data_IF_375602522741
#
_entry.id   IF_375602522741
#
_cell.length_a   1.000
_cell.length_b   1.000
_cell.length_c   1.000
_cell.angle_alpha   90.00
_cell.angle_beta   90.00
_cell.angle_gamma   90.00
#
_symmetry.space_group_name_H-M   'P 1'
#
loop_
_entity.id
_entity.type
_entity.pdbx_description
1 polymer ?
#
# COMPACT_ATOMS: atom_id res chain seq x y z
N UNK A 1 41.04 38.58 -12.78
CA UNK A 1 40.52 36.84 -12.65
C UNK A 1 39.57 36.48 -11.67
N UNK A 2 38.78 38.48 -10.54
CA UNK A 2 37.58 37.82 -10.02
C UNK A 2 36.60 38.03 -10.93
N UNK A 3 36.51 39.31 -11.49
CA UNK A 3 34.97 39.74 -12.07
C UNK A 3 34.60 38.40 -13.39
N UNK A 4 35.17 37.83 -13.84
CA UNK A 4 34.71 36.41 -14.68
C UNK A 4 34.47 35.57 -14.39
N UNK A 5 34.73 35.47 -13.19
CA UNK A 5 33.74 33.80 -12.20
C UNK A 5 32.86 34.20 -11.08
N UNK A 6 32.72 35.96 -11.51
CA UNK A 6 30.96 36.16 -10.69
C UNK A 6 29.89 36.36 -12.22
N UNK A 7 30.79 36.22 -13.14
CA UNK A 7 29.59 36.37 -14.31
C UNK A 7 28.91 34.57 -14.51
N UNK A 8 29.89 34.43 -14.83
CA UNK A 8 29.51 32.94 -14.58
C UNK A 8 28.96 31.93 -13.65
N UNK A 9 28.77 32.76 -12.93
CA UNK A 9 28.02 32.42 -11.74
C UNK A 9 26.11 33.27 -12.04
N UNK A 10 26.38 34.10 -12.49
CA UNK A 10 24.77 34.88 -13.12
C UNK A 10 24.55 33.78 -14.23
N UNK A 11 25.25 33.35 -14.67
CA UNK A 11 24.95 32.30 -16.47
C UNK A 11 23.66 31.42 -15.78
N UNK A 12 23.88 30.85 -14.66
CA UNK A 12 23.28 30.28 -14.10
C UNK A 12 21.62 30.94 -13.15
N UNK A 13 21.53 32.05 -14.19
CA UNK A 13 20.04 32.65 -13.78
C UNK A 13 19.10 31.96 -14.69
N UNK A 14 18.31 30.67 -13.46
CA UNK A 14 17.57 29.66 -14.10
C UNK A 14 16.95 30.40 -15.35
N UNK A 15 16.45 29.89 -16.35
CA UNK A 15 15.91 30.13 -17.36
C UNK A 15 14.11 30.52 -16.74
N UNK A 16 13.43 31.41 -16.54
CA UNK A 16 12.10 31.94 -16.11
C UNK A 16 10.92 30.28 -16.74
N UNK A 17 11.23 30.01 -15.31
CA UNK A 17 10.17 28.69 -15.78
C UNK A 17 9.00 29.29 -16.45
N UNK A 18 8.81 27.89 -17.54
CA UNK A 18 7.57 27.95 -18.11
C UNK A 18 6.16 28.19 -17.26
N UNK A 19 5.11 28.82 -17.77
CA UNK A 19 3.81 29.04 -17.04
C UNK A 19 3.48 27.40 -16.64
N UNK A 20 3.43 26.74 -17.73
CA UNK A 20 3.44 25.21 -17.51
C UNK A 20 4.09 24.48 -16.71
N UNK A 21 5.49 24.95 -16.67
CA UNK A 21 6.62 24.33 -15.40
C UNK A 21 6.05 24.73 -14.64
N UNK A 22 5.62 26.05 -13.67
CA UNK A 22 5.33 26.38 -12.95
C UNK A 22 4.42 25.74 -12.37
N UNK A 23 3.15 25.48 -12.96
CA UNK A 23 2.14 24.76 -12.43
C UNK A 23 2.41 23.54 -12.46
N UNK A 24 3.06 22.60 -12.86
CA UNK A 24 3.70 20.99 -12.74
C UNK A 24 4.69 21.36 -11.20
N UNK A 25 5.37 22.03 -10.81
CA UNK A 25 5.67 22.44 -9.94
C UNK A 25 4.96 22.37 -8.56
N UNK A 26 4.11 23.88 -8.55
CA UNK A 26 2.75 23.50 -8.03
C UNK A 26 1.80 22.38 -7.64
N UNK A 27 1.66 21.74 -8.73
CA UNK A 27 0.59 20.68 -8.57
C UNK A 27 1.82 19.42 -8.07
N UNK A 28 3.03 19.44 -7.89
CA UNK A 28 3.91 18.34 -7.25
C UNK A 28 4.10 18.35 -6.14
N UNK A 29 4.08 19.73 -5.31
CA UNK A 29 3.93 20.09 -4.11
C UNK A 29 2.50 19.86 -3.35
N UNK A 30 1.91 19.90 -4.45
CA UNK A 30 0.49 19.69 -3.66
C UNK A 30 -0.49 18.33 -4.12
N UNK A 31 -0.16 17.25 -4.69
CA UNK A 31 -0.41 16.03 -5.08
C UNK A 31 -1.46 15.34 -3.76
N UNK A 32 -1.34 15.77 -2.73
CA UNK A 32 -2.36 15.30 -1.95
C UNK A 32 -3.82 15.87 -2.25
N UNK A 33 -3.48 16.74 -2.62
CA UNK A 33 -4.78 17.31 -3.20
C UNK A 33 -5.76 16.94 -4.87
N UNK A 34 -4.66 16.03 -5.13
CA UNK A 34 -5.35 15.88 -6.59
C UNK A 34 -6.24 14.92 -6.20
N UNK A 35 -7.30 14.75 -7.44
CA UNK A 35 -8.74 14.33 -7.59
C UNK A 35 -8.64 14.27 -8.79
N UNK A 36 -9.83 14.25 -9.08
CA UNK A 36 -10.19 14.14 -10.80
C UNK A 36 -9.77 15.00 -11.63
N UNK A 37 -9.00 14.23 -12.86
CA UNK A 37 -7.85 14.97 -13.84
C UNK A 37 -8.50 14.20 -14.74
N UNK A 38 -8.99 14.01 -15.27
CA UNK A 38 -10.20 13.80 -16.43
C UNK A 38 -9.97 14.42 -17.68
N UNK A 39 -10.35 15.92 -17.27
CA UNK A 39 -9.67 16.78 -18.34
C UNK A 39 -8.32 17.31 -18.50
N UNK A 40 -7.33 16.88 -17.52
CA UNK A 40 -5.86 17.52 -17.90
C UNK A 40 -5.32 16.61 -18.77
N UNK A 41 -4.56 17.18 -19.78
CA UNK A 41 -3.40 16.84 -20.71
C UNK A 41 -2.62 15.30 -20.41
N UNK A 42 -2.74 14.98 -21.25
CA UNK A 42 -2.02 13.19 -21.09
C UNK A 42 -0.23 14.14 -20.97
N UNK A 43 0.41 14.90 -21.35
CA UNK A 43 1.73 15.47 -21.20
C UNK A 43 1.52 15.72 -19.63
N UNK A 44 0.72 16.40 -19.33
CA UNK A 44 1.14 17.08 -17.87
C UNK A 44 0.85 15.90 -17.05
N UNK A 45 0.27 14.94 -16.99
CA UNK A 45 0.03 13.85 -16.32
C UNK A 45 1.16 12.79 -16.59
N UNK A 46 2.20 12.60 -17.28
CA UNK A 46 3.15 12.02 -17.58
C UNK A 46 3.95 12.81 -16.84
N UNK A 47 4.10 14.34 -16.40
CA UNK A 47 4.85 14.84 -15.53
C UNK A 47 4.54 14.67 -13.77
N UNK A 48 3.34 14.53 -13.56
CA UNK A 48 2.75 15.17 -12.56
C UNK A 48 2.63 13.85 -12.12
N UNK A 49 2.31 13.01 -12.05
CA UNK A 49 1.82 11.44 -11.97
C UNK A 49 2.81 10.71 -11.37
N UNK A 50 4.07 10.72 -12.15
CA UNK A 50 5.07 10.01 -11.37
C UNK A 50 6.30 9.86 -9.75
N UNK A 51 5.57 11.25 -9.47
CA UNK A 51 5.46 11.91 -8.04
C UNK A 51 4.29 11.51 -7.42
N UNK A 52 3.39 10.84 -8.13
CA UNK A 52 2.62 10.41 -6.56
C UNK A 52 2.64 9.24 -5.73
N UNK A 53 2.58 9.00 -4.87
CA UNK A 53 2.27 7.81 -4.01
C UNK A 53 1.22 6.84 -4.65
N UNK A 54 1.36 5.80 -4.04
CA UNK A 54 0.75 4.69 -4.38
C UNK A 54 -0.97 4.99 -4.08
N UNK A 55 -0.85 5.14 -3.03
CA UNK A 55 -2.62 5.56 -2.85
C UNK A 55 -3.07 6.61 -3.37
N UNK A 56 -1.99 7.69 -3.74
CA UNK A 56 -2.52 9.26 -4.47
C UNK A 56 -2.94 8.45 -5.61
N UNK A 57 -1.80 7.85 -6.40
CA UNK A 57 -2.62 7.41 -7.61
C UNK A 57 -3.64 6.62 -7.39
N UNK A 58 -3.57 5.50 -6.88
CA UNK A 58 -5.52 4.48 -6.88
C UNK A 58 -6.51 5.63 -5.98
N UNK A 59 -5.96 6.72 -5.57
CA UNK A 59 -7.36 7.78 -5.33
C UNK A 59 -7.71 8.40 -6.68
N UNK A 60 -6.48 8.66 -7.19
CA UNK A 60 -6.96 9.62 -8.73
C UNK A 60 -7.56 8.56 -9.73
N UNK A 61 -7.38 7.60 -9.69
CA UNK A 61 -7.80 6.67 -10.72
C UNK A 61 -9.37 5.90 -9.93
N UNK A 62 -9.53 6.22 -8.65
CA UNK A 62 -10.95 5.96 -8.13
C UNK A 62 -12.06 7.67 -8.61
N UNK A 63 -11.09 8.15 -8.43
CA UNK A 63 -12.17 9.54 -8.32
C UNK A 63 -12.22 10.34 -10.22
N UNK A 64 -11.47 10.23 -11.17
CA UNK A 64 -11.73 9.96 -12.06
C UNK A 64 -12.13 9.03 -12.86
N UNK A 65 -13.38 9.49 -13.55
CA UNK A 65 -14.60 8.96 -14.32
C UNK A 65 -14.74 9.14 -15.67
N UNK A 66 -15.05 8.40 -16.78
CA UNK A 66 -15.36 8.81 -18.07
C UNK A 66 -14.16 9.08 -18.69
N UNK A 67 -13.01 8.94 -18.71
CA UNK A 67 -11.62 8.92 -19.88
C UNK A 67 -10.49 7.70 -19.31
N UNK A 68 -10.09 7.53 -20.05
CA UNK A 68 -9.04 6.09 -20.11
C UNK A 68 -7.77 6.87 -19.68
N UNK A 69 -6.62 6.08 -18.71
CA UNK A 69 -5.93 6.72 -18.60
C UNK A 69 -4.93 5.87 -18.59
N UNK A 70 -4.98 4.66 -18.78
CA UNK A 70 -4.44 3.26 -19.27
C UNK A 70 -2.85 3.41 -19.33
N UNK A 71 -2.68 4.26 -20.86
CA UNK A 71 -1.39 4.90 -21.13
C UNK A 71 -0.18 5.08 -20.34
N UNK A 72 -1.07 5.99 -19.55
CA UNK A 72 0.28 6.66 -18.51
C UNK A 72 -0.03 5.95 -17.42
N UNK A 73 -0.85 5.85 -16.81
CA UNK A 73 -1.06 4.79 -15.30
C UNK A 73 -0.63 3.54 -15.62
N UNK A 74 -0.68 2.59 -16.86
CA UNK A 74 -0.13 1.44 -16.95
C UNK A 74 1.31 1.18 -16.40
N UNK A 75 1.91 2.25 -16.74
CA UNK A 75 3.93 2.53 -16.55
C UNK A 75 3.67 2.43 -15.42
N UNK A 76 3.32 3.39 -14.45
CA UNK A 76 3.16 3.71 -13.33
C UNK A 76 3.24 2.21 -12.05
N UNK A 77 1.98 1.73 -12.75
CA UNK A 77 1.73 0.80 -11.76
C UNK A 77 2.21 -0.74 -12.25
N UNK A 78 2.99 -0.47 -13.30
CA UNK A 78 4.15 -1.13 -13.59
C UNK A 78 5.43 -1.02 -12.55
N UNK A 79 5.79 -0.06 -12.26
CA UNK A 79 6.96 0.53 -11.63
C UNK A 79 6.29 0.27 -10.19
N UNK A 80 5.23 0.30 -9.53
CA UNK A 80 4.83 0.36 -8.19
C UNK A 80 5.26 -0.83 -7.67
N UNK A 81 4.59 -1.69 -8.99
CA UNK A 81 4.30 -3.58 -8.70
C UNK A 81 5.73 -4.12 -8.32
N UNK A 82 6.76 -3.29 -9.12
CA UNK A 82 8.20 -3.57 -8.91
C UNK A 82 8.74 -3.34 -8.40
N UNK A 83 8.16 -2.02 -7.68
CA UNK A 83 8.83 -1.15 -6.30
C UNK A 83 9.07 -2.49 -5.06
N UNK A 84 7.31 -2.41 -4.92
CA UNK A 84 6.99 -3.45 -3.87
C UNK A 84 7.55 -4.91 -4.19
N UNK A 85 7.14 -5.64 -4.51
CA UNK A 85 6.68 -7.10 -4.95
C UNK A 85 8.40 -7.71 -6.02
N UNK A 86 8.90 -6.50 -6.35
CA UNK A 86 10.26 -7.04 -6.96
C UNK A 86 9.95 -7.55 -8.45
N UNK A 87 11.12 -7.32 -9.12
CA UNK A 87 11.38 -7.32 -10.50
C UNK A 87 10.47 -8.59 -11.40
N UNK A 88 11.17 -9.55 -10.79
CA UNK A 88 10.60 -11.43 -10.65
C UNK A 88 9.25 -11.62 -10.59
N UNK A 89 8.70 -11.17 -9.86
CA UNK A 89 7.54 -11.57 -9.38
C UNK A 89 6.73 -10.70 -10.69
N UNK A 90 7.06 -9.23 -11.41
CA UNK A 90 6.22 -8.78 -12.43
C UNK A 90 6.37 -9.75 -13.27
N UNK A 91 7.22 -9.98 -14.23
CA UNK A 91 7.90 -11.14 -15.07
C UNK A 91 6.97 -12.48 -14.97
N UNK A 92 6.73 -12.75 -13.69
CA UNK A 92 6.25 -13.75 -14.21
C UNK A 92 4.51 -13.70 -13.59
N UNK A 93 4.30 -12.88 -13.52
CA UNK A 93 3.06 -12.31 -13.67
C UNK A 93 2.26 -11.98 -15.33
N UNK A 94 3.70 -11.51 -16.04
CA UNK A 94 3.77 -11.61 -17.10
C UNK A 94 3.22 -12.65 -17.90
N UNK A 95 3.79 -13.70 -18.06
CA UNK A 95 4.41 -14.75 -18.44
C UNK A 95 3.26 -15.69 -18.28
N UNK A 96 2.40 -15.69 -16.76
CA UNK A 96 1.35 -16.28 -16.64
C UNK A 96 -0.35 -15.69 -17.36
N UNK A 97 0.06 -14.99 -17.67
CA UNK A 97 -0.76 -13.84 -18.57
C UNK A 97 -0.74 -14.39 -19.76
N UNK A 98 0.49 -14.37 -20.19
CA UNK A 98 0.37 -14.83 -21.66
C UNK A 98 0.18 -16.38 -22.06
N UNK A 99 0.78 -17.27 -21.20
CA UNK A 99 0.55 -18.67 -21.10
C UNK A 99 -0.99 -19.03 -21.07
N UNK A 100 -1.90 -18.42 -20.51
CA UNK A 100 -3.23 -18.17 -20.06
C UNK A 100 -4.29 -17.44 -20.94
N UNK A 101 -3.17 -16.98 -22.04
CA UNK A 101 -3.81 -15.79 -23.11
C UNK A 101 -5.21 -14.64 -22.80
N UNK A 102 -4.60 -14.15 -21.23
CA UNK A 102 -5.66 -13.12 -20.49
C UNK A 102 -4.76 -11.72 -20.04
N UNK A 103 -5.40 -10.87 -20.54
CA UNK A 103 -4.73 -9.72 -20.07
C UNK A 103 -5.95 -8.87 -19.24
N UNK A 104 -4.73 -7.94 -18.50
CA UNK A 104 -5.89 -7.80 -17.02
C UNK A 104 -4.79 -6.22 -17.24
N UNK A 105 -5.85 -5.37 -16.39
CA UNK A 105 -5.45 -4.23 -15.95
C UNK A 105 -4.13 -4.19 -14.85
N UNK A 106 -3.11 -3.82 -15.12
CA UNK A 106 -1.92 -3.60 -13.74
C UNK A 106 -2.45 -3.35 -12.64
N UNK A 107 -2.98 -2.69 -12.37
CA UNK A 107 -4.02 -1.75 -11.52
C UNK A 107 -4.71 -3.30 -10.15
N UNK A 108 -5.58 -3.83 -11.31
CA UNK A 108 -6.23 -4.80 -10.94
C UNK A 108 -5.21 -6.24 -10.38
N UNK A 109 -4.53 -6.31 -10.94
CA UNK A 109 -2.98 -7.75 -10.45
C UNK A 109 -2.57 -6.76 -9.41
N UNK A 110 -2.01 -5.57 -9.48
CA UNK A 110 -1.72 -5.09 -8.01
C UNK A 110 -2.94 -5.04 -6.83
N UNK A 111 -4.27 -4.99 -6.85
CA UNK A 111 -4.71 -5.18 -5.54
C UNK A 111 -5.24 -6.56 -5.73
N UNK A 112 -5.21 -7.33 -6.61
CA UNK A 112 -5.42 -8.76 -6.12
C UNK A 112 -4.12 -9.02 -5.44
N UNK A 113 -2.50 -8.56 -5.82
CA UNK A 113 -1.74 -9.29 -5.14
C UNK A 113 -1.50 -8.30 -3.71
N UNK A 114 -2.26 -7.20 -3.54
CA UNK A 114 -2.04 -6.54 -2.13
C UNK A 114 -3.15 -7.75 -1.01
N UNK A 115 -4.40 -8.16 -1.61
CA UNK A 115 -5.42 -9.00 -1.09
C UNK A 115 -4.32 -10.36 -0.49
N UNK A 116 -4.10 -11.19 -1.58
CA UNK A 116 -3.28 -12.12 -1.34
C UNK A 116 -2.10 -12.02 -0.14
N UNK A 117 -1.78 -10.76 -0.03
CA UNK A 117 -0.64 -10.77 0.66
C UNK A 117 -1.64 -10.02 2.32
N UNK A 118 -2.75 -9.60 2.41
CA UNK A 118 -2.79 -9.31 3.76
C UNK A 118 -3.83 -10.70 4.36
N UNK A 119 -4.42 -11.25 3.52
CA UNK A 119 -5.08 -12.64 3.89
C UNK A 119 -3.42 -13.37 4.22
N UNK A 120 -2.88 -13.54 3.58
CA UNK A 120 -1.08 -14.16 4.35
C UNK A 120 -0.92 -13.84 5.35
N UNK A 121 -0.64 -12.55 6.08
CA UNK A 121 -0.57 -11.80 6.69
C UNK A 121 -1.60 -11.98 8.37
N UNK A 122 -2.92 -11.79 7.56
CA UNK A 122 -3.85 -12.39 8.74
C UNK A 122 -4.03 -13.91 9.19
N UNK A 123 -3.74 -14.60 7.99
CA UNK A 123 -4.02 -15.91 8.45
C UNK A 123 -2.24 -16.29 9.70
N UNK A 124 -1.25 -15.87 9.25
CA UNK A 124 0.00 -15.84 9.97
C UNK A 124 -0.30 -15.27 11.60
N UNK A 125 -1.16 -14.14 11.63
CA UNK A 125 -1.28 -13.29 12.66
C UNK A 125 -2.18 -14.28 13.47
N UNK A 126 -3.32 -15.17 13.05
CA UNK A 126 -4.26 -15.64 13.61
C UNK A 126 -3.60 -17.29 14.24
N UNK A 127 -2.97 -17.83 13.33
CA UNK A 127 -1.65 -18.81 14.01
C UNK A 127 -0.84 -18.76 14.68
N UNK A 128 -0.44 -17.15 15.07
CA UNK A 128 0.64 -16.72 16.23
C UNK A 128 -0.93 -16.87 17.73
N UNK A 129 -1.98 -16.25 17.43
CA UNK A 129 -3.02 -15.75 18.53
C UNK A 129 -3.50 -17.06 19.00
N UNK A 130 -3.39 -18.07 18.24
CA UNK A 130 -3.83 -19.66 18.34
C UNK A 130 -2.95 -20.27 18.98
N UNK A 131 -1.53 -20.23 18.71
CA UNK A 131 -0.14 -20.76 19.56
C UNK A 131 -0.26 -19.82 20.87
N UNK A 132 -0.76 -18.49 21.01
CA UNK A 132 -0.78 -18.43 22.78
C UNK A 132 -2.03 -18.50 23.54
N UNK A 133 -3.48 -18.51 22.83
CA UNK A 133 -4.16 -19.48 23.84
C UNK A 133 -4.11 -20.50 24.46
N UNK A 134 -3.19 -21.06 23.45
CA UNK A 134 -3.13 -23.00 24.02
C UNK A 134 -2.02 -23.09 24.97
N UNK A 135 -0.81 -22.16 24.75
CA UNK A 135 -0.36 -21.81 26.30
C UNK A 135 -0.41 -21.17 27.11
N UNK A 136 -1.73 -20.09 26.99
CA UNK A 136 -2.10 -19.55 28.50
C UNK A 136 -2.73 -20.91 29.07
N UNK A 137 -3.82 -21.14 28.18
CA UNK A 137 -4.56 -22.45 28.93
C UNK A 137 -3.54 -23.32 29.29
N UNK A 138 -2.20 -23.95 28.72
CA UNK A 138 -1.39 -24.74 29.56
C UNK A 138 -1.13 -24.29 30.76
N UNK A 139 -0.74 -23.14 30.79
CA UNK A 139 -0.60 -22.31 32.16
C UNK A 139 -1.64 -22.14 33.46
N UNK A 140 -2.54 -21.77 32.61
CA UNK A 140 -4.06 -22.20 33.96
C UNK A 140 -4.44 -23.48 34.20
N UNK A 141 -4.26 -24.34 33.81
CA UNK A 141 -4.38 -25.73 33.49
C UNK A 141 -3.56 -26.45 34.40
N UNK A 142 -2.48 -25.95 35.16
CA UNK A 142 -1.47 -26.18 36.13
C UNK A 142 -1.40 -25.16 37.24
N UNK A 143 -2.33 -24.18 37.49
CA UNK A 143 -3.01 -23.12 38.42
C UNK A 143 -3.37 -23.77 39.14
N UNK A 144 -2.95 -24.04 40.74
CA UNK A 144 -3.66 -24.55 42.23
C UNK A 144 -4.85 -23.54 42.01
N UNK A 145 -5.93 -24.44 41.81
CA UNK A 145 -6.99 -23.51 42.47
C UNK A 145 -7.51 -23.40 43.78
N UNK A 146 -7.69 -22.58 44.15
CA UNK A 146 -7.88 -22.86 45.76
C UNK A 146 -9.63 -23.55 45.75
N UNK A 147 -9.41 -24.79 46.08
CA UNK A 147 -10.90 -25.51 46.66
C UNK A 147 -11.27 -24.35 47.71
N UNK A 148 -12.91 -23.55 47.23
CA UNK A 148 -13.53 -23.33 48.17
C UNK A 148 -14.02 -24.59 49.51
N UNK A 149 -13.94 -24.40 50.63
CA UNK A 149 -14.40 -25.05 51.83
C UNK A 149 -15.54 -24.93 51.70
N UNK A 150 -16.67 -26.05 51.00
CA UNK A 150 -17.95 -25.78 51.26
C UNK A 150 -17.99 -26.68 52.87
N UNK A 151 -18.48 -25.40 53.94
CA UNK A 151 -19.42 -26.01 54.78
C UNK A 151 -20.15 -27.46 54.51
N UNK A 152 -19.98 -28.52 55.99
CA UNK A 152 -20.28 -29.67 55.95
C UNK A 152 -21.96 -29.59 55.76
N UNK A 153 -22.49 -30.16 54.92
CA UNK A 153 -23.89 -30.22 54.94
C UNK A 153 -24.38 -31.01 56.09
N UNK A 154 -25.48 -30.35 56.91
CA UNK A 154 -26.12 -30.25 57.90
C UNK A 154 -26.94 -31.74 57.81
N UNK A 155 -27.02 -32.46 57.40
CA UNK A 155 -28.13 -33.52 56.41
C UNK A 155 -27.26 -34.96 57.06
N UNK A 156 -26.50 -35.22 57.48
CA UNK A 156 -25.63 -36.93 58.38
C UNK A 156 -26.24 -37.10 59.78
N UNK A 157 -27.50 -37.53 60.22
CA UNK A 157 -28.06 -38.22 61.35
C UNK A 157 -26.82 -39.51 61.73
N UNK A 158 -25.94 -39.32 62.33
CA UNK A 158 -24.93 -40.31 62.81
C UNK A 158 -25.70 -41.61 64.03
N UNK A 159 -26.79 -41.22 64.26
CA UNK A 159 -27.99 -41.90 65.33
C UNK A 159 -29.19 -42.61 64.53
N UNK A 160 -29.17 -43.93 63.91
CA UNK A 160 -30.01 -44.18 63.71
C UNK A 160 -30.43 -45.96 64.52
#
# INVERSE_FOLDING_TARGET
MYLEKRWKNIANMRKPHSLVDFYVRTVIDNVRYLGDVGETDSHLLERILPHCTMDQLLHVEKSTKGRDRTPVTDKLWKNFYELQFGHQNMTLVIERMKLKKVSFRKRQLYEAKLKDFQEAENKASDRLKQLYKKEDARKQSRQVQLCTKVPPSTKRSFYA
#
